data_IF_386816102374
#
_entry.id   IF_386816102374
#
_cell.length_a   1.000
_cell.length_b   1.000
_cell.length_c   1.000
_cell.angle_alpha   90.00
_cell.angle_beta   90.00
_cell.angle_gamma   90.00
#
_symmetry.space_group_name_H-M   'P 1'
#
loop_
_entity.id
_entity.type
_entity.pdbx_description
1 polymer ?
#
# COMPACT_ATOMS: atom_id res chain seq x y z
N UNK A 1 -33.00 19.40 -16.17
CA UNK A 1 -31.99 19.94 -17.13
C UNK A 1 -30.25 20.43 -16.34
N UNK A 2 -30.74 20.14 -15.00
CA UNK A 2 -29.42 20.69 -14.58
C UNK A 2 -28.70 20.00 -13.92
N UNK A 3 -29.89 18.46 -13.78
CA UNK A 3 -29.01 17.31 -13.25
C UNK A 3 -27.46 16.59 -13.50
N UNK A 4 -27.62 16.83 -14.60
CA UNK A 4 -25.68 16.50 -15.17
C UNK A 4 -24.89 16.91 -14.47
N UNK A 5 -24.79 17.91 -13.81
CA UNK A 5 -23.47 17.92 -13.58
C UNK A 5 -23.21 17.56 -12.42
N UNK A 6 -23.82 16.68 -11.82
CA UNK A 6 -23.61 15.64 -10.28
C UNK A 6 -22.71 14.58 -11.18
N UNK A 7 -23.12 14.40 -12.18
CA UNK A 7 -22.31 13.13 -12.73
C UNK A 7 -20.63 12.62 -12.74
N UNK A 8 -20.54 14.53 -13.03
CA UNK A 8 -19.02 15.00 -13.62
C UNK A 8 -18.44 14.90 -12.41
N UNK A 9 -18.83 15.15 -11.42
CA UNK A 9 -18.29 15.21 -9.69
C UNK A 9 -17.89 14.19 -9.55
N UNK A 10 -18.69 12.68 -9.57
CA UNK A 10 -18.04 11.54 -9.31
C UNK A 10 -17.12 11.37 -9.64
N UNK A 11 -16.88 11.55 -11.17
CA UNK A 11 -15.64 11.11 -12.28
C UNK A 11 -14.26 11.36 -11.39
N UNK A 12 -13.80 12.68 -10.59
CA UNK A 12 -12.80 13.14 -10.11
C UNK A 12 -12.35 12.15 -8.83
N UNK A 13 -13.16 11.78 -8.69
CA UNK A 13 -12.63 11.22 -7.26
C UNK A 13 -11.71 9.57 -6.84
N UNK A 14 -11.55 8.70 -8.48
CA UNK A 14 -11.50 7.61 -8.44
C UNK A 14 -10.02 7.85 -8.80
N UNK A 15 -9.13 9.26 -9.29
CA UNK A 15 -8.21 8.98 -9.91
C UNK A 15 -6.93 8.90 -8.27
N UNK A 16 -6.97 9.50 -6.81
CA UNK A 16 -5.67 9.62 -6.18
C UNK A 16 -5.78 7.63 -5.51
N UNK A 17 -6.76 7.19 -5.67
CA UNK A 17 -7.06 5.76 -4.52
C UNK A 17 -5.77 5.27 -4.46
N UNK A 18 -4.91 5.10 -5.46
CA UNK A 18 -3.33 4.48 -4.93
C UNK A 18 -2.51 5.03 -4.31
N UNK A 19 -2.79 6.34 -4.41
CA UNK A 19 -1.65 7.19 -3.73
C UNK A 19 -1.99 6.74 -2.29
N UNK A 20 -3.46 6.44 -2.10
CA UNK A 20 -4.34 6.63 -0.54
C UNK A 20 -3.66 5.06 -0.12
N UNK A 21 -3.76 4.22 -0.91
CA UNK A 21 -3.56 2.51 -0.44
C UNK A 21 -1.87 2.48 0.17
N UNK A 22 -0.80 3.55 -0.72
CA UNK A 22 0.39 2.62 -0.39
C UNK A 22 0.33 2.92 1.43
N UNK A 23 0.40 4.38 1.84
CA UNK A 23 0.17 4.48 3.01
C UNK A 23 -0.43 3.78 4.09
N UNK A 24 -1.62 3.43 3.85
CA UNK A 24 -2.47 2.53 4.61
C UNK A 24 -1.65 1.40 4.48
N UNK A 25 -1.22 0.46 3.51
CA UNK A 25 -0.54 -0.78 3.27
C UNK A 25 0.91 -0.29 4.53
N UNK A 26 1.66 0.47 3.93
CA UNK A 26 2.77 0.90 5.01
C UNK A 26 2.39 0.96 6.71
N UNK A 27 1.24 1.35 6.80
CA UNK A 27 1.31 1.04 8.72
C UNK A 27 0.46 -0.09 8.98
N UNK A 28 0.45 -1.10 8.03
CA UNK A 28 0.08 -2.70 8.45
C UNK A 28 0.84 -3.35 8.63
N UNK A 29 2.09 -2.66 7.94
CA UNK A 29 3.28 -3.76 7.50
C UNK A 29 3.72 -3.16 9.01
N UNK A 30 4.26 -2.02 9.33
CA UNK A 30 4.99 -1.32 10.54
C UNK A 30 3.50 -2.03 11.64
N UNK A 31 2.75 -2.12 11.70
CA UNK A 31 1.64 -2.12 13.30
C UNK A 31 2.07 -4.02 13.04
N UNK A 32 2.16 -4.74 11.98
CA UNK A 32 2.66 -6.31 12.15
C UNK A 32 3.72 -6.11 13.07
N UNK A 33 4.45 -5.42 12.22
CA UNK A 33 5.99 -5.79 12.60
C UNK A 33 5.98 -5.42 14.30
N UNK A 34 5.37 -4.47 14.64
CA UNK A 34 5.68 -3.84 15.88
C UNK A 34 5.03 -4.83 17.42
N UNK A 35 4.10 -5.21 16.65
CA UNK A 35 2.89 -6.51 17.47
C UNK A 35 3.82 -7.93 17.63
N UNK A 36 4.82 -7.72 16.80
CA UNK A 36 6.18 -9.31 16.62
C UNK A 36 4.80 -10.23 15.77
N UNK A 37 6.04 -11.13 14.74
CA UNK A 37 5.87 -12.09 14.26
C UNK A 37 6.18 -13.62 14.38
N UNK A 38 5.76 -14.65 13.62
CA UNK A 38 6.46 -15.73 13.86
C UNK A 38 6.88 -16.03 12.83
N UNK A 39 7.36 -14.94 11.90
CA UNK A 39 8.25 -15.20 10.64
C UNK A 39 9.61 -15.77 10.90
N UNK A 40 10.79 -15.95 10.52
CA UNK A 40 12.15 -16.47 10.69
C UNK A 40 12.84 -14.91 10.14
N UNK A 41 13.93 -15.36 10.49
CA UNK A 41 14.99 -13.70 9.92
C UNK A 41 14.99 -13.65 8.78
N UNK A 42 14.60 -14.54 7.82
CA UNK A 42 15.23 -14.38 6.22
C UNK A 42 13.48 -13.72 5.84
N UNK A 43 12.18 -14.38 6.63
CA UNK A 43 11.53 -13.53 6.10
C UNK A 43 11.27 -12.49 6.38
N UNK A 44 11.64 -12.06 7.79
CA UNK A 44 11.55 -10.70 8.34
C UNK A 44 12.74 -9.93 7.13
N UNK A 45 13.77 -9.89 7.01
CA UNK A 45 14.62 -9.40 6.22
C UNK A 45 13.98 -9.14 5.06
N UNK A 46 13.11 -9.87 4.45
CA UNK A 46 12.40 -9.69 2.69
C UNK A 46 11.34 -8.97 2.99
N UNK A 47 10.77 -8.59 4.10
CA UNK A 47 9.20 -8.22 4.68
C UNK A 47 10.28 -6.67 4.67
N UNK A 48 11.03 -6.32 5.61
CA UNK A 48 11.36 -4.99 5.98
C UNK A 48 11.84 -4.55 4.72
N UNK A 49 12.60 -5.22 3.58
CA UNK A 49 13.20 -4.96 2.33
C UNK A 49 12.07 -4.27 1.63
N UNK A 50 10.86 -4.79 1.27
CA UNK A 50 9.66 -5.17 0.73
C UNK A 50 9.07 -3.50 0.84
N UNK A 51 9.25 -3.49 2.56
CA UNK A 51 8.35 -2.39 3.23
C UNK A 51 9.03 -0.81 2.46
N UNK A 52 10.58 -1.12 2.71
CA UNK A 52 11.58 0.35 2.26
C UNK A 52 11.62 0.41 0.72
N UNK A 53 10.79 -0.81 -0.19
CA UNK A 53 11.03 -0.30 -1.59
C UNK A 53 9.83 0.18 -1.98
N UNK A 54 8.75 -0.18 -1.24
CA UNK A 54 7.84 0.48 -1.01
C UNK A 54 7.42 1.95 -1.24
N UNK A 55 8.06 1.94 0.09
CA UNK A 55 8.47 3.41 0.48
C UNK A 55 9.15 4.26 -0.54
N UNK A 56 10.29 4.07 -1.14
CA UNK A 56 11.11 4.38 -1.94
C UNK A 56 10.21 4.89 -3.51
N UNK A 57 9.76 3.76 -3.78
CA UNK A 57 8.91 3.70 -5.26
C UNK A 57 7.67 4.83 -5.01
N UNK A 58 6.76 4.81 -3.96
CA UNK A 58 5.85 5.51 -3.52
C UNK A 58 6.05 7.15 -3.80
N UNK A 59 7.68 7.16 -2.64
CA UNK A 59 8.06 9.03 -3.42
C UNK A 59 8.12 9.39 -4.34
N UNK A 60 8.98 8.48 -5.26
CA UNK A 60 9.04 8.19 -6.54
C UNK A 60 8.17 8.57 -7.49
N UNK A 61 7.03 8.21 -6.99
CA UNK A 61 5.63 8.88 -7.74
C UNK A 61 5.57 7.24 -8.64
N UNK A 62 6.04 6.51 -8.46
CA UNK A 62 5.53 5.05 -9.41
C UNK A 62 4.88 4.41 -8.12
N UNK A 63 3.54 4.76 -8.04
CA UNK A 63 2.81 4.25 -7.28
C UNK A 63 1.91 3.00 -7.24
N UNK A 64 1.81 2.07 -8.70
CA UNK A 64 1.40 1.02 -8.86
C UNK A 64 2.61 0.05 -8.34
N UNK A 65 4.13 0.47 -8.49
CA UNK A 65 4.98 -0.17 -8.24
C UNK A 65 5.26 -0.67 -6.62
N UNK A 66 4.77 0.68 -6.00
CA UNK A 66 5.22 0.82 -4.62
C UNK A 66 3.51 -0.37 -4.43
N UNK A 67 2.48 0.26 -4.63
CA UNK A 67 1.80 -1.15 -4.25
C UNK A 67 1.87 -2.90 -4.58
N UNK A 68 2.46 -2.72 -5.63
CA UNK A 68 3.03 -4.38 -6.04
C UNK A 68 3.90 -4.43 -4.59
N UNK A 69 4.85 -3.81 -4.13
CA UNK A 69 6.13 -4.10 -3.09
C UNK A 69 5.41 -4.56 -2.19
N UNK A 70 4.65 -3.67 -1.58
CA UNK A 70 4.03 -3.96 -0.51
C UNK A 70 3.32 -5.06 -0.36
N UNK A 71 2.21 -5.15 -1.00
CA UNK A 71 1.14 -6.63 -1.10
C UNK A 71 2.12 -8.08 -0.80
N UNK A 72 3.20 -7.88 -1.55
CA UNK A 72 3.89 -8.98 -1.58
C UNK A 72 4.65 -8.95 0.33
N UNK A 73 4.99 -7.87 1.25
CA UNK A 73 5.31 -7.91 2.00
C UNK A 73 3.79 -8.40 2.85
N UNK A 74 2.77 -7.90 2.54
CA UNK A 74 1.66 -8.19 3.08
C UNK A 74 0.88 -10.11 2.91
N UNK A 75 1.42 -10.36 1.69
CA UNK A 75 0.95 -11.93 1.99
C UNK A 75 2.12 -12.46 2.79
N UNK A 76 3.05 -11.81 2.79
CA UNK A 76 4.03 -12.67 3.69
C UNK A 76 3.96 -12.93 5.01
N UNK A 77 3.37 -11.54 5.73
CA UNK A 77 2.63 -11.28 6.65
C UNK A 77 1.56 -12.01 6.81
N UNK A 78 1.04 -12.67 5.92
CA UNK A 78 -0.54 -13.29 6.44
C UNK A 78 -2.03 -11.93 6.72
N UNK A 79 -1.61 -10.87 5.97
CA UNK A 79 -2.51 -9.89 6.18
C UNK A 79 -3.10 -9.52 4.52
N UNK A 80 -4.01 -9.85 4.77
CA UNK A 80 -5.09 -8.74 3.65
C UNK A 80 -4.96 -7.34 3.14
N UNK A 81 -4.67 -7.20 1.86
CA UNK A 81 -4.44 -6.28 1.41
C UNK A 81 -5.80 -5.23 1.12
#
# INVERSE_FOLDING_TARGET
>A
MKRYFAAAALTLIAGPAFAFQCPADMAKIDEALAAGTTLDEAQLAEVTALRAEGETLHAAGDHQASVDALHKALEILGIES
#
